data_IF_890258397874
#
_entry.id   IF_890258397874
#
_cell.length_a   1.000
_cell.length_b   1.000
_cell.length_c   1.000
_cell.angle_alpha   90.00
_cell.angle_beta   90.00
_cell.angle_gamma   90.00
#
_symmetry.space_group_name_H-M   'P 1'
#
loop_
_entity.id
_entity.type
_entity.pdbx_description
1 polymer ?
#
# COMPACT_ATOMS: atom_id res chain seq x y z
N UNK A 1 -12.10 -18.01 2.60
CA UNK A 1 -12.64 -16.51 3.40
C UNK A 1 -13.75 -16.78 3.08
N UNK A 2 -14.51 -16.52 3.98
CA UNK A 2 -15.84 -16.38 4.47
C UNK A 2 -16.48 -14.98 4.72
N UNK A 3 -17.71 -14.48 3.55
CA UNK A 3 -17.86 -13.00 3.90
C UNK A 3 -19.53 -13.34 4.22
N UNK A 4 -20.00 -12.64 4.98
CA UNK A 4 -21.16 -11.99 5.39
C UNK A 4 -21.93 -10.85 4.26
N UNK A 5 -23.09 -10.75 4.51
CA UNK A 5 -23.32 -9.19 3.62
C UNK A 5 -24.58 -8.68 4.46
N UNK A 6 -24.73 -7.24 4.29
CA UNK A 6 -25.44 -6.48 5.20
C UNK A 6 -26.46 -6.42 3.74
N UNK A 7 -28.12 -6.34 4.39
CA UNK A 7 -29.06 -5.93 3.66
C UNK A 7 -30.25 -5.72 4.81
N UNK A 8 -31.50 -5.12 4.13
CA UNK A 8 -32.81 -4.91 4.75
C UNK A 8 -33.16 -5.70 6.04
N UNK A 9 -33.14 -7.02 5.81
CA UNK A 9 -33.31 -8.08 6.87
C UNK A 9 -31.96 -8.58 7.32
N UNK A 10 -30.76 -8.56 6.75
CA UNK A 10 -29.13 -8.76 7.32
C UNK A 10 -29.04 -8.52 9.03
N UNK A 11 -29.48 -9.57 9.83
CA UNK A 11 -29.10 -9.25 11.22
C UNK A 11 -27.75 -8.91 11.63
N UNK A 12 -26.94 -8.97 10.93
CA UNK A 12 -25.16 -8.80 11.41
C UNK A 12 -24.31 -7.73 10.47
N UNK A 13 -23.70 -7.10 10.86
CA UNK A 13 -22.72 -5.98 10.15
C UNK A 13 -21.78 -7.23 10.05
N UNK A 14 -21.81 -7.19 8.13
CA UNK A 14 -21.03 -8.09 7.37
C UNK A 14 -20.30 -7.13 6.67
N UNK A 15 -19.06 -7.93 6.05
CA UNK A 15 -17.78 -7.38 5.23
C UNK A 15 -18.42 -6.47 3.81
N UNK A 16 -18.49 -5.51 4.03
CA UNK A 16 -19.49 -4.38 2.88
C UNK A 16 -18.32 -4.11 1.47
N UNK A 17 -16.74 -4.49 1.59
CA UNK A 17 -16.11 -4.53 0.32
C UNK A 17 -14.76 -5.59 1.19
N UNK A 18 -14.55 -6.55 -0.12
CA UNK A 18 -13.58 -7.12 -0.39
C UNK A 18 -12.43 -6.98 -1.53
N UNK A 19 -11.49 -6.42 -1.55
CA UNK A 19 -10.65 -6.39 -2.61
C UNK A 19 -9.29 -7.58 -2.45
N UNK A 20 -9.22 -8.39 -3.24
CA UNK A 20 -8.20 -9.29 -3.60
C UNK A 20 -7.03 -8.80 -4.83
N UNK A 21 -6.11 -8.41 -4.84
CA UNK A 21 -5.10 -8.46 -5.85
C UNK A 21 -4.01 -9.21 -5.77
N UNK A 22 -3.73 -9.55 -6.90
CA UNK A 22 -2.01 -9.88 -7.14
C UNK A 22 -2.06 -11.47 -6.17
N UNK A 23 -3.02 -12.15 -6.25
CA UNK A 23 -3.58 -13.26 -5.05
C UNK A 23 -3.33 -14.72 -5.74
N UNK A 24 -2.94 -15.50 -5.69
CA UNK A 24 -3.16 -16.71 -5.88
C UNK A 24 -3.76 -17.91 -4.81
N UNK A 25 -4.72 -18.53 -5.04
CA UNK A 25 -5.51 -19.49 -4.62
C UNK A 25 -5.35 -21.05 -5.00
N UNK A 26 -4.76 -22.03 -4.37
CA UNK A 26 -4.25 -23.43 -5.10
C UNK A 26 -3.85 -24.39 -3.97
N UNK A 27 -4.96 -25.49 -4.99
CA UNK A 27 -5.19 -27.13 -4.06
C UNK A 27 -6.19 -26.89 -3.14
N UNK A 28 -6.93 -25.84 -3.37
CA UNK A 28 -8.64 -26.04 -2.77
C UNK A 28 -9.89 -26.51 -2.79
N UNK A 29 -10.87 -26.89 -2.07
CA UNK A 29 -11.68 -27.47 -2.72
C UNK A 29 -12.77 -26.35 -3.22
N UNK A 30 -12.63 -25.69 -2.65
CA UNK A 30 -13.35 -24.21 -2.71
C UNK A 30 -12.47 -22.47 -2.55
N UNK A 31 -12.48 -21.93 -3.77
CA UNK A 31 -11.75 -20.71 -3.45
C UNK A 31 -12.36 -19.19 -2.35
N UNK A 32 -13.42 -18.65 -2.80
CA UNK A 32 -14.34 -18.10 -2.32
C UNK A 32 -15.44 -18.07 -2.11
N UNK A 33 -15.88 -18.05 -0.68
CA UNK A 33 -17.48 -18.43 -0.04
C UNK A 33 -17.90 -17.34 0.15
N UNK A 34 -18.96 -16.79 -0.01
CA UNK A 34 -19.77 -15.32 -0.17
C UNK A 34 -20.84 -16.11 -0.11
N UNK A 35 -21.71 -14.56 0.31
CA UNK A 35 -23.25 -15.43 1.07
C UNK A 35 -24.36 -14.31 0.39
N UNK A 36 -24.61 -14.12 -0.60
CA UNK A 36 -24.97 -12.81 -1.43
C UNK A 36 -26.76 -12.98 -1.31
N UNK A 37 -26.78 -11.99 0.26
CA UNK A 37 -28.66 -12.10 -0.08
C UNK A 37 -29.54 -11.42 -0.70
N UNK A 38 -29.37 -10.54 -1.45
CA UNK A 38 -29.41 -9.40 -2.31
C UNK A 38 -28.41 -9.49 -3.40
N UNK A 39 -28.80 -8.89 -4.89
CA UNK A 39 -27.40 -8.61 -5.41
C UNK A 39 -26.35 -7.63 -5.29
N UNK A 40 -26.91 -6.26 -4.59
CA UNK A 40 -26.48 -5.37 -4.47
C UNK A 40 -25.68 -4.94 -2.96
N UNK A 41 -25.23 -6.08 -1.52
CA UNK A 41 -25.84 -6.45 -0.86
C UNK A 41 -23.82 -6.06 -0.41
N UNK A 42 -23.27 -6.58 -1.24
CA UNK A 42 -21.20 -6.28 -0.52
C UNK A 42 -21.30 -6.14 -1.88
N UNK A 43 -19.32 -5.37 -2.35
CA UNK A 43 -18.71 -5.70 -3.20
C UNK A 43 -17.14 -6.42 -2.85
N UNK A 44 -16.89 -6.71 -3.95
CA UNK A 44 -16.35 -7.95 -3.91
C UNK A 44 -15.40 -7.98 -5.59
N UNK A 45 -13.84 -7.21 -5.51
CA UNK A 45 -13.03 -6.92 -6.66
C UNK A 45 -11.72 -7.82 -6.09
N UNK A 46 -11.95 -8.46 -7.61
CA UNK A 46 -10.70 -9.50 -7.72
C UNK A 46 -10.02 -9.01 -9.19
N UNK A 47 -8.74 -8.32 -8.75
CA UNK A 47 -8.01 -8.18 -9.67
C UNK A 47 -6.41 -9.20 -9.91
N UNK A 48 -5.89 -9.55 -10.87
CA UNK A 48 -5.23 -10.66 -11.22
C UNK A 48 -4.89 -11.88 -10.23
N UNK A 49 -5.98 -12.27 -10.18
CA UNK A 49 -6.19 -13.46 -9.25
C UNK A 49 -5.87 -14.87 -10.11
N UNK A 50 -5.61 -15.50 -9.47
CA UNK A 50 -5.17 -16.80 -10.33
C UNK A 50 -5.59 -17.86 -9.22
N UNK A 51 -7.16 -18.98 -9.62
CA UNK A 51 -7.41 -19.91 -9.21
C UNK A 51 -6.70 -21.29 -9.51
N UNK A 52 -6.14 -21.97 -9.29
CA UNK A 52 -5.10 -23.61 -9.31
C UNK A 52 -5.46 -24.49 -8.84
N UNK A 53 -5.98 -25.16 -9.77
CA UNK A 53 -6.45 -26.56 -8.91
C UNK A 53 -7.60 -26.77 -8.05
N UNK A 54 -8.67 -26.20 -8.36
CA UNK A 54 -9.77 -25.77 -7.54
C UNK A 54 -11.04 -26.59 -8.26
N UNK A 55 -12.30 -26.78 -7.43
CA UNK A 55 -13.28 -27.24 -7.54
C UNK A 55 -14.07 -26.17 -8.00
N UNK A 56 -14.83 -25.39 -7.07
CA UNK A 56 -15.08 -23.81 -7.30
C UNK A 56 -14.27 -22.76 -6.81
N UNK A 57 -14.15 -21.56 -7.83
CA UNK A 57 -13.65 -20.64 -7.37
C UNK A 57 -14.23 -20.11 -6.62
N UNK A 58 -15.39 -19.44 -6.96
CA UNK A 58 -16.31 -18.72 -6.14
C UNK A 58 -17.66 -19.13 -6.06
N UNK A 59 -18.35 -19.43 -5.10
CA UNK A 59 -20.03 -19.68 -4.54
C UNK A 59 -20.52 -18.98 -3.62
N UNK A 60 -21.46 -19.00 -4.00
CA UNK A 60 -22.75 -18.38 -2.89
C UNK A 60 -23.29 -19.69 -1.75
N UNK A 61 -23.42 -19.22 -0.90
CA UNK A 61 -23.38 -20.21 0.65
C UNK A 61 -25.21 -19.58 0.71
N UNK A 62 -25.87 -18.95 0.88
CA UNK A 62 -26.99 -18.59 0.88
C UNK A 62 -28.05 -19.34 -0.80
N UNK A 63 -27.53 -18.60 -1.65
CA UNK A 63 -28.33 -19.68 -2.42
C UNK A 63 -27.58 -20.66 -3.25
N UNK A 64 -27.13 -21.77 -2.43
CA UNK A 64 -26.02 -22.54 -2.57
C UNK A 64 -25.84 -22.95 -4.22
N UNK A 65 -25.18 -21.66 -4.82
CA UNK A 65 -24.96 -21.41 -6.21
C UNK A 65 -23.17 -21.43 -6.03
N UNK A 66 -22.76 -22.06 -7.49
CA UNK A 66 -21.47 -21.97 -7.85
C UNK A 66 -21.70 -20.42 -9.32
N UNK A 67 -20.98 -19.48 -8.28
CA UNK A 67 -20.72 -18.31 -9.66
C UNK A 67 -19.49 -18.49 -10.46
N UNK A 68 -18.48 -18.78 -10.06
CA UNK A 68 -17.47 -19.13 -11.01
C UNK A 68 -16.47 -20.60 -10.30
N UNK A 69 -17.09 -21.18 -11.36
CA UNK A 69 -16.20 -22.02 -11.74
C UNK A 69 -15.05 -22.62 -11.65
N UNK A 70 -14.67 -23.59 -10.93
CA UNK A 70 -12.97 -24.24 -11.02
C UNK A 70 -12.75 -24.75 -12.07
N UNK A 71 -11.42 -24.94 -12.28
CA UNK A 71 -10.40 -25.54 -12.72
C UNK A 71 -9.42 -25.76 -12.51
N UNK A 72 -8.56 -26.24 -13.27
CA UNK A 72 -6.87 -26.95 -13.47
C UNK A 72 -6.15 -25.34 -13.18
N UNK A 73 -6.74 -24.26 -13.63
CA UNK A 73 -6.32 -23.23 -14.13
C UNK A 73 -7.36 -21.94 -14.47
N UNK A 74 -7.57 -20.83 -13.78
CA UNK A 74 -8.44 -19.79 -13.82
C UNK A 74 -7.98 -18.36 -13.41
N UNK A 75 -7.14 -18.03 -14.60
CA UNK A 75 -6.78 -16.32 -14.30
C UNK A 75 -8.00 -15.12 -14.71
N UNK A 76 -8.07 -14.21 -13.60
CA UNK A 76 -8.83 -13.13 -13.80
C UNK A 76 -8.47 -11.80 -13.95
N UNK A 77 -8.11 -11.30 -14.63
CA UNK A 77 -7.29 -9.58 -14.79
C UNK A 77 -8.25 -8.81 -13.84
N UNK A 78 -9.50 -8.73 -14.05
CA UNK A 78 -10.34 -7.85 -13.10
C UNK A 78 -11.65 -8.42 -13.42
N UNK A 79 -12.53 -8.92 -12.31
CA UNK A 79 -13.78 -9.58 -12.11
C UNK A 79 -14.32 -9.28 -10.60
N UNK A 80 -15.77 -8.49 -10.22
CA UNK A 80 -16.26 -8.64 -9.24
C UNK A 80 -17.84 -8.28 -9.07
N UNK A 81 -18.20 -8.49 -7.93
CA UNK A 81 -19.43 -7.86 -8.17
C UNK A 81 -19.23 -6.11 -7.36
N UNK A 82 -19.94 -5.23 -8.00
CA UNK A 82 -20.05 -4.49 -7.57
C UNK A 82 -20.88 -2.68 -7.88
N UNK A 83 -21.24 -1.94 -8.16
CA UNK A 83 -21.59 -0.76 -8.57
C UNK A 83 -20.23 -0.24 -9.62
N UNK A 84 -20.30 0.01 -10.91
CA UNK A 84 -19.40 0.54 -12.06
C UNK A 84 -19.87 1.72 -12.57
N UNK A 85 -18.94 2.75 -12.36
CA UNK A 85 -19.36 3.84 -12.62
C UNK A 85 -18.15 4.32 -14.07
N UNK A 86 -18.95 4.53 -15.23
CA UNK A 86 -18.02 4.61 -16.87
C UNK A 86 -17.47 6.05 -16.81
N UNK A 87 -16.91 6.48 -17.73
CA UNK A 87 -16.07 8.03 -17.64
C UNK A 87 -16.98 8.84 -18.09
N UNK A 88 -18.29 8.84 -17.87
CA UNK A 88 -19.42 9.70 -18.74
C UNK A 88 -20.41 9.61 -17.07
N UNK A 89 -19.99 9.05 -15.85
CA UNK A 89 -20.62 8.79 -14.46
C UNK A 89 -21.99 8.09 -14.61
N UNK A 90 -22.00 7.46 -15.48
CA UNK A 90 -23.35 6.80 -15.70
C UNK A 90 -22.63 4.94 -14.89
N UNK A 91 -23.43 4.53 -13.46
CA UNK A 91 -23.36 3.90 -13.40
C UNK A 91 -24.28 2.51 -13.15
N UNK A 92 -23.95 1.66 -13.67
CA UNK A 92 -24.17 -0.31 -13.52
C UNK A 92 -23.96 -1.23 -12.59
N UNK A 93 -24.76 -2.11 -12.15
CA UNK A 93 -24.52 -2.84 -11.17
C UNK A 93 -24.05 -4.08 -11.84
N UNK A 94 -22.52 -4.75 -11.66
CA UNK A 94 -22.14 -5.78 -12.20
C UNK A 94 -21.97 -6.84 -11.09
N UNK A 95 -22.91 -8.26 -11.75
CA UNK A 95 -22.69 -9.12 -10.80
C UNK A 95 -21.84 -10.38 -10.93
N UNK A 96 -20.64 -10.39 -10.68
CA UNK A 96 -19.88 -11.53 -10.97
C UNK A 96 -19.67 -11.21 -12.21
N UNK A 97 -19.00 -10.55 -13.20
CA UNK A 97 -18.23 -10.98 -14.81
C UNK A 97 -16.85 -10.20 -14.58
N UNK A 98 -17.01 -10.16 -15.65
CA UNK A 98 -15.59 -9.68 -15.63
C UNK A 98 -15.24 -8.18 -16.35
N UNK A 99 -14.43 -6.95 -16.19
CA UNK A 99 -15.00 -6.45 -16.12
C UNK A 99 -13.58 -5.48 -16.49
N UNK A 100 -13.22 -4.74 -17.32
CA UNK A 100 -12.68 -3.93 -17.65
C UNK A 100 -11.10 -3.60 -16.54
N UNK A 101 -9.79 -4.29 -16.94
CA UNK A 101 -8.69 -4.39 -16.26
C UNK A 101 -8.17 -3.30 -16.28
N UNK A 102 -7.43 -2.34 -15.51
CA UNK A 102 -6.66 -1.07 -15.45
C UNK A 102 -5.23 -1.75 -15.78
N UNK A 103 -4.54 -0.31 -16.77
CA UNK A 103 -4.10 -1.07 -17.69
C UNK A 103 -2.19 -0.16 -16.50
N UNK A 104 -1.82 -0.99 -15.56
CA UNK A 104 -0.66 -0.75 -14.91
C UNK A 104 0.64 -0.08 -16.11
N UNK A 105 0.85 0.94 -15.21
CA UNK A 105 2.55 1.11 -15.90
C UNK A 105 3.68 -0.01 -15.77
N UNK A 106 4.76 -0.18 -16.38
CA UNK A 106 5.59 -0.74 -16.33
C UNK A 106 6.01 -0.71 -14.85
N UNK A 107 6.61 0.72 -14.59
CA UNK A 107 7.50 0.98 -13.62
C UNK A 107 6.82 1.12 -12.05
N UNK A 108 5.52 0.61 -12.08
CA UNK A 108 4.61 0.32 -10.61
C UNK A 108 4.87 -1.39 -10.19
N UNK A 109 5.02 -2.10 -11.45
CA UNK A 109 5.26 -3.86 -11.50
C UNK A 109 6.45 -4.20 -10.84
N UNK A 110 6.54 -4.85 -9.80
CA UNK A 110 7.13 -5.99 -9.73
C UNK A 110 8.21 -6.34 -10.59
N UNK A 111 9.55 -7.01 -10.68
CA UNK A 111 10.10 -7.71 -11.40
C UNK A 111 10.05 -9.27 -11.09
N UNK A 112 9.09 -9.69 -9.61
CA UNK A 112 9.08 -11.00 -9.54
C UNK A 112 7.58 -11.45 -10.02
N UNK A 113 7.29 -12.36 -11.23
CA UNK A 113 5.62 -12.57 -11.42
C UNK A 113 5.69 -14.21 -11.60
N UNK A 114 4.43 -14.72 -10.99
CA UNK A 114 4.02 -15.90 -10.91
C UNK A 114 3.43 -16.24 -12.36
N UNK A 115 2.83 -15.15 -12.99
CA UNK A 115 1.86 -15.48 -13.96
C UNK A 115 1.66 -13.95 -14.56
N UNK A 116 1.39 -13.03 -14.16
CA UNK A 116 1.67 -11.75 -14.76
C UNK A 116 2.34 -10.90 -13.40
N UNK A 117 2.83 -9.96 -13.87
CA UNK A 117 3.66 -8.63 -13.47
C UNK A 117 2.69 -8.39 -12.23
N UNK A 118 3.13 -8.76 -10.29
CA UNK A 118 2.41 -7.89 -9.76
C UNK A 118 2.46 -6.39 -9.22
N UNK A 119 2.05 -6.00 -8.68
CA UNK A 119 2.07 -4.63 -7.80
C UNK A 119 3.44 -4.70 -7.18
N UNK A 120 4.76 -3.78 -7.36
CA UNK A 120 5.74 -3.91 -6.83
C UNK A 120 5.79 -3.75 -5.05
N UNK A 121 5.81 -4.53 -4.59
CA UNK A 121 5.71 -4.73 -2.97
C UNK A 121 7.34 -4.73 -2.51
N UNK A 122 7.45 -3.67 -0.97
CA UNK A 122 8.89 -3.81 -0.30
C UNK A 122 8.23 -3.76 0.74
N UNK A 123 8.88 -5.04 1.67
CA UNK A 123 8.62 -5.85 3.33
C UNK A 123 9.63 -4.48 3.80
N UNK A 124 9.27 -3.92 5.15
CA UNK A 124 9.64 -3.52 6.43
C UNK A 124 11.40 -4.28 6.14
N UNK A 125 12.34 -3.99 5.68
CA UNK A 125 13.16 -4.32 6.19
C UNK A 125 14.16 -4.19 7.80
N UNK A 126 14.40 -5.43 7.76
CA UNK A 126 14.79 -5.42 9.77
C UNK A 126 16.35 -5.43 9.71
N UNK A 127 16.82 -4.89 8.45
CA UNK A 127 18.96 -4.74 8.61
C UNK A 127 19.53 -5.77 9.86
N UNK A 128 19.34 -7.49 9.60
CA UNK A 128 19.32 -8.34 10.59
C UNK A 128 20.80 -8.41 10.44
N UNK A 129 21.57 -7.93 9.45
CA UNK A 129 22.64 -8.50 9.35
C UNK A 129 23.54 -7.10 9.24
N UNK A 130 23.09 -6.19 9.35
CA UNK A 130 24.17 -4.24 9.60
C UNK A 130 24.75 -4.32 11.00
N UNK A 131 26.13 -4.14 10.97
CA UNK A 131 26.78 -3.81 12.08
C UNK A 131 26.30 -2.41 12.31
N UNK A 132 25.60 -1.61 13.61
CA UNK A 132 25.44 -0.46 13.80
C UNK A 132 26.68 0.14 14.48
N UNK A 133 26.95 1.76 13.27
CA UNK A 133 27.84 2.56 13.58
C UNK A 133 27.24 3.79 14.41
N UNK A 134 28.14 4.14 15.30
CA UNK A 134 27.15 4.82 16.14
C UNK A 134 27.81 6.53 15.83
N UNK A 135 27.41 7.55 15.30
CA UNK A 135 27.57 9.12 15.25
C UNK A 135 28.71 9.78 16.11
N UNK A 136 29.53 10.27 15.35
CA UNK A 136 30.01 11.51 15.23
C UNK A 136 30.41 12.41 14.16
N UNK A 137 30.47 11.81 13.10
CA UNK A 137 31.56 12.07 11.85
C UNK A 137 30.63 11.55 10.64
N UNK A 138 30.06 11.22 10.57
CA UNK A 138 29.55 9.92 9.54
C UNK A 138 28.50 10.02 8.71
N UNK A 139 27.61 11.45 8.49
CA UNK A 139 27.04 11.47 7.26
C UNK A 139 27.18 11.82 5.94
N UNK A 140 28.37 11.82 5.37
CA UNK A 140 28.95 12.29 4.35
C UNK A 140 29.69 10.89 3.95
N UNK A 141 30.11 10.50 5.18
CA UNK A 141 31.08 9.14 4.83
C UNK A 141 30.19 8.25 4.47
N UNK A 142 28.73 8.42 5.09
CA UNK A 142 27.98 7.08 4.76
C UNK A 142 27.42 6.53 3.86
N UNK A 143 26.59 8.03 2.99
CA UNK A 143 26.44 7.97 1.95
C UNK A 143 27.20 6.88 0.76
N UNK A 144 28.59 7.01 0.79
CA UNK A 144 29.45 6.62 0.29
C UNK A 144 29.40 5.00 0.25
N UNK A 145 29.11 4.33 1.85
CA UNK A 145 29.32 3.29 2.24
C UNK A 145 28.16 2.69 2.50
N UNK A 146 26.91 3.12 1.88
CA UNK A 146 25.73 2.21 1.86
C UNK A 146 25.29 2.16 3.42
N UNK A 147 25.44 2.72 4.41
CA UNK A 147 25.63 3.07 5.83
C UNK A 147 24.26 3.19 6.54
N UNK A 148 24.20 2.25 7.31
CA UNK A 148 22.59 2.71 8.53
C UNK A 148 22.82 4.20 9.73
N UNK A 149 21.84 4.58 9.39
CA UNK A 149 22.08 6.22 10.57
C UNK A 149 20.96 5.41 11.25
N UNK A 150 21.03 5.15 12.37
CA UNK A 150 20.22 5.19 13.50
C UNK A 150 19.70 6.24 14.42
N UNK A 151 18.51 6.47 14.37
CA UNK A 151 18.13 7.51 15.35
C UNK A 151 17.23 7.09 16.84
N UNK A 152 18.41 7.14 17.93
CA UNK A 152 17.59 6.30 19.06
C UNK A 152 16.02 7.56 19.36
N UNK A 153 15.35 7.04 20.13
CA UNK A 153 14.02 7.60 20.90
C UNK A 153 14.60 8.82 21.46
N UNK A 154 13.71 10.06 20.81
CA UNK A 154 13.73 11.52 21.21
C UNK A 154 13.06 12.31 20.69
N UNK A 155 13.44 13.79 20.25
CA UNK A 155 12.78 14.55 19.42
C UNK A 155 13.92 15.63 19.20
N UNK A 156 13.85 15.97 17.90
CA UNK A 156 14.78 16.07 17.18
C UNK A 156 14.17 17.93 16.44
N UNK A 157 14.30 18.99 17.23
CA UNK A 157 14.00 20.09 16.77
C UNK A 157 15.06 20.47 15.88
N UNK A 158 13.71 21.14 14.30
CA UNK A 158 14.83 21.40 12.92
C UNK A 158 14.08 22.97 13.18
N UNK A 159 15.00 24.44 13.08
CA UNK A 159 14.58 25.39 12.37
C UNK A 159 14.57 25.70 11.01
N UNK A 160 15.70 24.71 10.40
CA UNK A 160 15.86 25.49 9.18
C UNK A 160 15.79 23.56 8.31
N UNK A 161 15.92 23.72 6.61
CA UNK A 161 15.87 22.52 6.06
C UNK A 161 17.33 21.54 6.33
N UNK A 162 16.63 20.17 6.41
CA UNK A 162 17.47 18.80 6.81
C UNK A 162 17.80 18.26 5.65
N UNK A 163 18.62 18.45 5.23
CA UNK A 163 19.02 17.59 3.84
C UNK A 163 19.78 16.10 3.94
N UNK A 164 18.79 15.21 3.66
CA UNK A 164 19.04 13.85 3.44
C UNK A 164 19.44 13.03 2.12
N UNK A 165 21.26 12.94 2.22
CA UNK A 165 21.55 12.53 0.59
C UNK A 165 20.89 11.37 0.25
N UNK A 166 20.76 10.79 -1.07
CA UNK A 166 20.84 9.72 -1.32
C UNK A 166 21.64 8.61 -1.16
N UNK A 167 21.49 7.15 -0.78
CA UNK A 167 22.33 6.11 -0.62
C UNK A 167 22.10 5.91 0.80
N UNK A 168 21.26 6.38 1.63
CA UNK A 168 21.25 6.34 3.21
C UNK A 168 19.99 5.67 3.61
N UNK A 169 20.30 4.92 4.51
CA UNK A 169 19.29 3.79 5.32
C UNK A 169 18.97 4.36 6.88
N UNK A 170 17.66 4.92 7.01
CA UNK A 170 17.25 5.88 8.34
C UNK A 170 16.49 4.51 8.64
N UNK A 171 17.19 4.55 10.34
CA UNK A 171 15.88 3.81 10.80
C UNK A 171 16.12 4.52 12.26
N UNK A 172 14.82 4.56 12.76
CA UNK A 172 14.00 5.47 14.02
C UNK A 172 13.89 4.40 15.10
N UNK A 173 14.05 4.69 16.48
CA UNK A 173 13.62 3.90 17.79
C UNK A 173 12.37 4.05 18.57
N UNK A 174 11.61 3.37 17.76
CA UNK A 174 10.01 3.15 18.61
C UNK A 174 9.97 5.33 17.97
N UNK A 175 9.68 6.12 19.00
CA UNK A 175 9.01 7.30 18.39
C UNK A 175 10.26 8.46 18.62
N UNK A 176 11.37 8.43 16.90
CA UNK A 176 12.48 9.18 16.98
C UNK A 176 11.08 10.14 16.12
N UNK A 177 11.53 11.96 16.87
CA UNK A 177 10.70 12.49 15.71
C UNK A 177 11.67 13.55 15.40
N UNK A 178 11.81 14.13 14.18
CA UNK A 178 11.78 14.92 13.62
C UNK A 178 10.47 16.41 13.73
N UNK A 179 11.07 17.74 14.78
CA UNK A 179 9.65 18.57 14.60
C UNK A 179 10.46 19.92 13.76
N UNK A 180 9.84 20.17 12.73
CA UNK A 180 10.09 21.48 12.33
C UNK A 180 9.30 22.68 13.18
N UNK A 181 10.06 23.90 13.70
CA UNK A 181 9.47 24.79 14.30
C UNK A 181 10.48 26.14 14.07
N UNK A 182 9.78 27.59 14.21
CA UNK A 182 10.06 28.73 13.97
C UNK A 182 9.96 29.49 12.72
N UNK A 183 10.12 30.82 12.29
CA UNK A 183 9.67 31.59 11.67
C UNK A 183 9.79 31.11 10.22
N UNK A 184 11.29 30.72 10.02
CA UNK A 184 11.43 30.20 8.75
C UNK A 184 10.48 29.18 8.12
N UNK A 185 9.55 28.76 8.49
CA UNK A 185 8.43 27.67 8.28
C UNK A 185 6.85 28.30 8.88
N UNK A 186 7.03 29.59 9.01
CA UNK A 186 5.56 30.61 9.49
C UNK A 186 4.84 30.82 8.26
N UNK A 187 5.37 31.09 7.15
CA UNK A 187 5.22 31.68 5.71
C UNK A 187 4.26 30.63 4.97
N UNK A 188 3.17 31.31 4.77
CA UNK A 188 2.29 30.12 3.18
C UNK A 188 2.39 30.29 2.15
N UNK A 189 2.81 31.48 1.90
CA UNK A 189 3.20 32.59 0.99
C UNK A 189 4.39 32.10 0.17
N UNK A 190 5.62 31.81 0.99
CA UNK A 190 6.92 31.38 0.96
C UNK A 190 7.03 29.63 1.65
N UNK A 191 6.42 29.08 0.95
CA UNK A 191 6.64 27.96 2.32
C UNK A 191 8.14 27.34 1.62
N UNK A 192 8.41 26.51 2.83
CA UNK A 192 9.96 25.98 2.90
C UNK A 192 9.63 24.47 3.66
N UNK A 193 10.62 23.99 3.08
CA UNK A 193 11.26 22.20 2.58
C UNK A 193 11.62 22.15 4.55
N UNK A 194 11.28 21.33 5.26
CA UNK A 194 11.92 21.10 6.51
C UNK A 194 12.42 20.41 6.49
N UNK A 195 12.58 18.40 5.68
CA UNK A 195 13.23 17.58 5.22
C UNK A 195 13.00 17.67 3.89
N UNK A 196 14.59 17.51 3.27
CA UNK A 196 14.52 17.46 2.11
C UNK A 196 15.18 16.15 1.57
N UNK A 197 14.87 15.37 0.69
CA UNK A 197 15.27 14.09 0.75
C UNK A 197 15.90 13.51 -0.96
N UNK A 198 17.11 14.00 -1.35
CA UNK A 198 17.99 14.40 -2.23
C UNK A 198 18.06 15.44 -3.13
N UNK A 199 17.73 15.66 -4.28
CA UNK A 199 17.55 16.90 -4.93
C UNK A 199 17.03 16.46 -6.36
N UNK A 200 16.55 17.32 -7.10
CA UNK A 200 15.96 16.90 -8.65
C UNK A 200 16.98 16.65 -9.15
N UNK A 201 16.44 15.01 -10.11
CA UNK A 201 17.54 14.51 -11.18
C UNK A 201 18.34 13.64 -10.64
N UNK A 202 18.37 13.43 -8.90
CA UNK A 202 18.98 12.66 -8.56
C UNK A 202 18.35 11.00 -8.59
N UNK A 203 19.00 10.08 -8.70
CA UNK A 203 18.47 8.75 -8.83
C UNK A 203 19.46 7.39 -8.13
N UNK A 204 18.97 7.17 -6.91
CA UNK A 204 19.45 6.18 -5.40
C UNK A 204 18.76 5.57 -5.08
N UNK A 205 18.95 5.02 -4.22
CA UNK A 205 18.07 4.27 -3.31
C UNK A 205 17.86 5.36 -1.64
N UNK A 206 17.01 5.49 -1.34
CA UNK A 206 16.86 5.68 0.27
C UNK A 206 15.65 5.13 1.15
N UNK A 207 16.22 4.68 2.44
CA UNK A 207 15.08 4.19 3.03
C UNK A 207 15.11 4.92 3.83
N UNK A 208 13.43 5.18 4.48
CA UNK A 208 13.66 6.11 5.96
C UNK A 208 12.63 4.95 6.57
N UNK A 209 12.63 4.72 8.03
CA UNK A 209 12.08 3.76 8.51
C UNK A 209 11.86 4.29 10.45
N UNK A 210 10.63 3.91 10.57
CA UNK A 210 10.12 4.20 12.18
C UNK A 210 10.54 5.61 12.80
N UNK A 211 10.24 6.54 11.92
CA UNK A 211 10.30 7.90 11.72
C UNK A 211 9.50 8.73 12.11
N UNK A 212 9.10 9.90 12.67
CA UNK A 212 7.96 10.51 12.57
C UNK A 212 8.40 11.87 12.35
N UNK A 213 7.55 12.48 11.40
CA UNK A 213 8.33 14.05 10.74
C UNK A 213 6.81 14.69 10.90
N UNK A 214 7.05 15.82 12.06
CA UNK A 214 5.56 16.88 12.46
C UNK A 214 6.67 18.23 12.52
N UNK A 215 5.65 19.13 13.34
CA UNK A 215 5.91 20.43 13.37
C UNK A 215 5.32 20.83 14.62
N UNK A 216 6.04 22.26 14.98
CA UNK A 216 5.89 22.67 16.08
C UNK A 216 5.92 24.50 16.74
N UNK A 217 4.67 24.78 16.67
CA UNK A 217 4.37 26.10 16.55
C UNK A 217 3.27 26.59 15.28
N UNK A 218 3.74 28.07 15.05
CA UNK A 218 2.71 28.57 13.62
C UNK A 218 3.71 28.49 13.02
N UNK A 219 3.54 27.25 12.03
CA UNK A 219 4.32 26.65 10.82
C UNK A 219 3.57 26.33 9.67
N UNK A 220 2.61 27.59 9.55
CA UNK A 220 1.50 27.34 8.00
C UNK A 220 2.55 26.99 6.55
N UNK A 221 3.60 27.47 6.45
CA UNK A 221 4.38 27.21 5.72
C UNK A 221 5.30 26.26 5.10
N UNK A 222 5.27 25.48 5.86
CA UNK A 222 6.12 23.98 6.18
C UNK A 222 5.50 22.89 4.77
N UNK A 223 6.60 22.60 4.33
CA UNK A 223 6.58 21.22 3.80
C UNK A 223 7.50 20.52 4.11
N UNK A 224 6.73 19.06 5.16
CA UNK A 224 7.02 18.14 6.41
C UNK A 224 8.66 17.64 5.44
N UNK A 225 8.17 16.88 3.99
CA UNK A 225 8.91 15.90 3.36
C UNK A 225 8.79 16.84 1.88
N UNK A 226 10.04 16.90 0.97
CA UNK A 226 10.43 16.69 0.05
C UNK A 226 11.15 15.79 -0.71
#
# INVERSE_FOLDING_TARGET
>A
MVGGTGGPISTGQDLGLLVLADTIIANTLNGTIISLYTENSTSLLLQNIVFFNIKTAITDSVKNQVILAGRDKVLKDSWGFSMINNATGNGSFVSGQDIPAMNYIEAILGIQAYIKPNLFMYWRPQYENLKPVILNYILTYTANLSSVVYFPFGVYKIQDILNIPLGLHIIGQAWSQIIATGNKFSDVNNPHVAVKVGVPSNVGIIKIRDMLFTVSGPTAGVILVE
#
